data_IF_366087577902
#
_entry.id   IF_366087577902
#
_cell.length_a   1.000
_cell.length_b   1.000
_cell.length_c   1.000
_cell.angle_alpha   90.00
_cell.angle_beta   90.00
_cell.angle_gamma   90.00
#
_symmetry.space_group_name_H-M   'P 1'
#
loop_
_entity.id
_entity.type
_entity.pdbx_description
1 polymer ?
#
# COMPACT_ATOMS: atom_id res chain seq x y z
N UNK A 1 -34.52 13.51 10.64
CA UNK A 1 -33.86 14.44 11.97
C UNK A 1 -33.18 13.44 12.17
N UNK A 2 -32.08 13.45 11.88
CA UNK A 2 -30.78 12.31 12.31
C UNK A 2 -30.89 11.30 13.40
N UNK A 3 -30.23 10.39 12.50
CA UNK A 3 -29.37 9.32 13.26
C UNK A 3 -28.23 8.75 12.44
N UNK A 4 -27.66 9.59 12.03
CA UNK A 4 -26.32 8.48 10.92
C UNK A 4 -25.23 9.03 12.35
N UNK A 5 -24.99 7.97 13.31
CA UNK A 5 -23.63 7.33 13.83
C UNK A 5 -22.88 7.19 12.48
N UNK A 6 -21.46 8.53 12.83
CA UNK A 6 -20.36 8.69 12.41
C UNK A 6 -19.55 7.86 12.99
N UNK A 7 -19.53 6.70 13.45
CA UNK A 7 -17.94 5.88 14.37
C UNK A 7 -17.71 5.74 13.41
N UNK A 8 -16.37 6.85 13.57
CA UNK A 8 -14.63 6.82 12.90
C UNK A 8 -14.39 5.78 13.66
N UNK A 9 -14.48 4.90 13.18
CA UNK A 9 -13.47 3.21 12.84
C UNK A 9 -12.09 3.66 11.86
N UNK A 10 -11.02 4.02 12.89
CA UNK A 10 -10.11 4.63 12.32
C UNK A 10 -9.85 2.70 11.93
N UNK A 11 -9.67 2.51 11.11
CA UNK A 11 -9.76 1.79 9.73
C UNK A 11 -9.39 0.07 10.37
N UNK A 12 -10.31 -1.12 10.05
CA UNK A 12 -10.17 -2.09 10.97
C UNK A 12 -9.06 -3.28 10.29
N UNK A 13 -8.05 -2.22 9.79
CA UNK A 13 -6.87 -2.55 9.07
C UNK A 13 -5.58 -1.52 8.71
N UNK A 14 -4.18 -2.03 9.02
CA UNK A 14 -3.03 -1.01 8.32
C UNK A 14 -2.03 -1.92 7.67
N UNK A 15 -1.62 -1.33 7.12
CA UNK A 15 -0.54 -1.16 6.34
C UNK A 15 1.18 -0.67 6.70
N UNK A 16 2.37 -1.15 7.31
CA UNK A 16 3.59 -0.87 7.09
C UNK A 16 4.03 -1.28 5.90
N UNK A 17 5.08 0.09 4.99
CA UNK A 17 5.82 -0.80 4.16
C UNK A 17 7.12 -0.10 4.13
N UNK A 18 8.21 -0.89 3.60
CA UNK A 18 9.46 -0.13 3.24
C UNK A 18 9.64 -0.04 1.68
N UNK A 19 9.91 0.86 1.33
CA UNK A 19 10.43 1.56 -0.36
C UNK A 19 11.53 1.57 -0.54
N UNK A 20 12.53 1.34 -1.38
CA UNK A 20 13.50 1.31 -1.60
C UNK A 20 13.41 1.16 -3.11
N UNK A 21 13.83 2.83 -3.43
CA UNK A 21 13.60 3.12 -4.88
C UNK A 21 14.94 3.74 -5.61
N UNK A 22 15.12 3.11 -6.49
CA UNK A 22 16.34 3.25 -7.82
C UNK A 22 15.86 4.28 -8.90
N UNK A 23 16.63 5.44 -9.02
CA UNK A 23 16.25 5.93 -9.99
C UNK A 23 17.15 5.57 -11.28
N UNK A 24 16.21 5.61 -12.33
CA UNK A 24 16.82 4.95 -14.02
C UNK A 24 17.30 6.13 -14.74
N UNK A 25 16.41 7.33 -14.56
CA UNK A 25 16.80 8.48 -15.24
C UNK A 25 16.42 9.83 -13.92
N UNK A 26 16.06 10.82 -14.94
CA UNK A 26 15.56 12.22 -14.04
C UNK A 26 14.03 12.34 -13.55
N UNK A 27 13.32 11.29 -14.67
CA UNK A 27 11.74 10.98 -14.81
C UNK A 27 11.31 10.04 -14.04
N UNK A 28 12.02 8.88 -14.55
CA UNK A 28 12.05 7.48 -14.33
C UNK A 28 12.63 6.45 -13.00
N UNK A 29 11.88 5.74 -11.90
CA UNK A 29 12.74 5.45 -11.10
C UNK A 29 12.07 3.60 -10.77
N UNK A 30 13.03 2.78 -10.10
CA UNK A 30 12.02 1.42 -10.16
C UNK A 30 12.29 1.37 -8.66
N UNK A 31 10.75 1.15 -8.05
CA UNK A 31 10.29 0.76 -6.90
C UNK A 31 10.62 -0.49 -6.53
N UNK A 32 11.21 -1.06 -5.57
CA UNK A 32 10.84 -2.20 -4.58
C UNK A 32 10.36 -1.90 -3.16
N UNK A 33 9.19 -2.64 -3.00
CA UNK A 33 9.00 -2.44 -1.45
C UNK A 33 8.37 -3.76 -0.84
N UNK A 34 8.23 -3.76 0.30
CA UNK A 34 7.63 -4.30 1.42
C UNK A 34 6.86 -4.02 2.11
N UNK A 35 5.67 -4.79 2.34
CA UNK A 35 4.28 -4.60 3.29
C UNK A 35 4.06 -5.52 4.33
N UNK A 36 3.79 -4.97 5.21
CA UNK A 36 2.86 -5.70 6.51
C UNK A 36 1.84 -5.10 6.61
N UNK A 37 0.65 -6.16 6.30
CA UNK A 37 -0.52 -5.95 6.20
C UNK A 37 -1.06 -6.80 7.33
N UNK A 38 -1.92 -5.82 8.18
CA UNK A 38 -2.68 -6.23 9.27
C UNK A 38 -4.34 -6.09 9.49
N UNK A 39 -5.23 -6.70 9.26
CA UNK A 39 -5.94 -6.83 9.36
C UNK A 39 -6.95 -7.59 11.04
N UNK A 40 -8.21 -7.12 11.48
CA UNK A 40 -8.61 -7.26 12.37
C UNK A 40 -10.08 -7.53 12.20
N UNK A 41 -10.44 -8.57 11.18
CA UNK A 41 -12.19 -9.01 11.59
C UNK A 41 -12.90 -8.90 12.70
N UNK A 42 -13.71 -8.21 13.46
CA UNK A 42 -14.50 -9.03 14.60
C UNK A 42 -16.18 -9.46 13.51
N UNK A 43 -15.94 -10.55 13.64
CA UNK A 43 -17.06 -11.34 13.05
C UNK A 43 -17.46 -11.78 14.73
N UNK A 44 -18.45 -12.07 14.85
CA UNK A 44 -19.09 -12.37 16.09
C UNK A 44 -18.19 -13.31 16.85
N UNK A 45 -17.25 -13.20 18.02
CA UNK A 45 -16.71 -14.34 18.75
C UNK A 45 -15.39 -15.24 18.44
N UNK A 46 -14.26 -14.85 17.22
CA UNK A 46 -13.16 -15.00 17.73
C UNK A 46 -12.71 -14.33 16.57
N UNK A 47 -11.50 -13.28 17.51
CA UNK A 47 -10.43 -12.35 17.13
C UNK A 47 -9.97 -13.17 15.77
N UNK A 48 -10.22 -13.12 14.51
CA UNK A 48 -8.83 -13.86 13.48
C UNK A 48 -8.16 -12.62 12.98
N UNK A 49 -7.24 -12.13 13.62
CA UNK A 49 -5.89 -11.79 13.12
C UNK A 49 -5.62 -12.26 11.90
N UNK A 50 -5.48 -11.34 10.60
CA UNK A 50 -5.06 -11.76 9.56
C UNK A 50 -3.46 -10.78 9.16
N UNK A 51 -2.85 -11.58 8.66
CA UNK A 51 -1.51 -10.99 8.52
C UNK A 51 -0.90 -11.60 7.70
N UNK A 52 -0.35 -10.35 6.24
CA UNK A 52 0.13 -10.70 5.60
C UNK A 52 1.88 -9.69 5.22
N UNK A 53 2.19 -10.97 4.54
CA UNK A 53 3.36 -10.04 3.64
C UNK A 53 3.48 -10.00 2.19
N UNK A 54 4.23 -9.11 1.96
CA UNK A 54 4.28 -9.09 0.54
C UNK A 54 5.68 -7.86 -0.09
N UNK A 55 5.96 -8.77 -1.42
CA UNK A 55 6.92 -7.82 -1.81
C UNK A 55 6.45 -7.03 -3.21
N UNK A 56 6.59 -6.42 -3.42
CA UNK A 56 6.15 -5.59 -4.97
C UNK A 56 7.46 -4.91 -6.35
N UNK A 57 7.51 -4.74 -7.21
CA UNK A 57 7.92 -3.77 -8.18
C UNK A 57 7.18 -2.92 -8.97
N UNK A 58 7.96 -1.97 -8.16
CA UNK A 58 6.60 -0.59 -9.32
C UNK A 58 7.73 0.12 -10.44
N UNK A 59 7.09 0.97 -11.24
CA UNK A 59 7.79 1.81 -12.13
C UNK A 59 6.99 3.33 -11.64
N UNK A 60 7.91 3.94 -11.27
CA UNK A 60 7.67 5.31 -10.75
C UNK A 60 8.06 6.18 -12.32
N UNK A 61 7.04 7.00 -11.96
CA UNK A 61 7.12 8.66 -12.92
C UNK A 61 7.13 9.99 -12.39
N UNK A 62 8.09 10.33 -11.97
CA UNK A 62 8.46 11.94 -11.20
C UNK A 62 7.97 12.81 -12.46
N UNK A 63 6.47 13.27 -12.05
CA UNK A 63 6.47 14.69 -13.01
C UNK A 63 7.19 16.48 -12.72
N UNK A 64 7.77 15.99 -10.99
CA UNK A 64 7.62 17.30 -10.67
C UNK A 64 8.87 16.52 -9.32
N UNK A 65 9.96 17.31 -8.92
CA UNK A 65 10.84 17.02 -7.66
C UNK A 65 9.69 16.65 -6.67
N UNK A 66 8.46 17.42 -6.36
CA UNK A 66 7.56 17.25 -5.10
C UNK A 66 6.75 16.26 -4.96
N UNK A 67 6.38 15.92 -6.87
CA UNK A 67 5.22 14.73 -6.89
C UNK A 67 5.57 13.74 -7.91
N UNK A 68 5.60 12.51 -7.81
CA UNK A 68 5.63 11.39 -8.20
C UNK A 68 4.61 10.14 -8.22
N UNK A 69 3.85 10.37 -9.60
CA UNK A 69 3.06 8.93 -9.45
C UNK A 69 3.83 7.72 -10.02
N UNK A 70 3.53 6.91 -9.22
CA UNK A 70 4.34 5.17 -9.45
C UNK A 70 2.84 4.29 -9.69
N UNK A 71 3.12 3.67 -11.43
CA UNK A 71 2.31 2.19 -11.19
C UNK A 71 2.83 1.13 -10.76
N UNK A 72 2.53 -0.20 -10.39
CA UNK A 72 2.40 -0.92 -9.74
C UNK A 72 1.63 -2.05 -10.56
N UNK A 73 2.88 -3.20 -10.93
CA UNK A 73 2.73 -4.26 -11.63
C UNK A 73 3.59 -5.09 -11.00
N UNK A 74 3.34 -6.00 -10.04
CA UNK A 74 4.20 -6.59 -9.08
C UNK A 74 3.71 -8.19 -8.97
N UNK A 75 4.46 -8.57 -8.04
CA UNK A 75 4.30 -10.10 -7.71
C UNK A 75 4.02 -10.11 -6.08
N UNK A 76 2.90 -10.37 -5.41
CA UNK A 76 2.87 -10.55 -4.01
C UNK A 76 3.03 -11.51 -3.64
N UNK A 77 3.81 -12.33 -2.61
CA UNK A 77 3.97 -13.51 -1.61
C UNK A 77 3.30 -13.66 -0.18
N UNK A 78 2.06 -13.58 -0.41
CA UNK A 78 1.69 -12.90 0.85
C UNK A 78 0.86 -14.26 1.57
N UNK A 79 0.87 -14.53 2.98
CA UNK A 79 -0.29 -15.70 3.09
C UNK A 79 -2.01 -15.07 3.60
N UNK A 80 -2.42 -14.05 3.19
CA UNK A 80 -3.64 -13.36 3.72
C UNK A 80 -4.69 -14.74 4.11
N UNK A 81 -5.04 -15.58 3.83
CA UNK A 81 -5.61 -16.63 4.34
C UNK A 81 -5.37 -18.04 3.67
N UNK A 82 -4.69 -18.92 4.68
CA UNK A 82 -4.85 -20.35 4.78
C UNK A 82 -4.14 -20.87 3.51
N UNK A 83 -3.86 -19.93 2.47
CA UNK A 83 -3.01 -20.80 1.24
C UNK A 83 -1.83 -19.55 0.98
N UNK A 84 -0.36 -20.64 0.57
CA UNK A 84 0.73 -19.89 0.21
C UNK A 84 -0.11 -19.67 -1.42
N UNK A 85 0.09 -18.55 -1.95
CA UNK A 85 -0.61 -17.60 -3.17
C UNK A 85 0.43 -16.78 -3.37
N UNK A 86 0.59 -16.94 -5.01
CA UNK A 86 1.36 -16.12 -6.22
C UNK A 86 -0.02 -14.90 -5.83
N UNK A 87 0.11 -13.88 -5.47
CA UNK A 87 -0.60 -12.89 -5.61
C UNK A 87 -0.17 -11.70 -7.02
N UNK A 88 -1.01 -11.19 -8.14
CA UNK A 88 -0.36 -10.29 -8.86
C UNK A 88 -1.37 -8.84 -8.15
N UNK A 89 -0.21 -8.05 -7.28
CA UNK A 89 -1.05 -6.85 -7.65
C UNK A 89 -1.06 -5.65 -8.70
N UNK A 90 -1.75 -5.24 -9.15
CA UNK A 90 -2.01 -4.08 -9.73
C UNK A 90 -2.31 -2.74 -9.24
N UNK A 91 -2.11 -1.45 -9.53
CA UNK A 91 -2.53 -0.66 -8.87
C UNK A 91 -1.52 0.99 -9.44
N UNK A 92 -1.68 1.60 -8.55
CA UNK A 92 -0.45 3.15 -8.07
C UNK A 92 -0.74 3.84 -7.51
N UNK A 93 0.49 4.73 -6.94
CA UNK A 93 0.25 5.81 -6.06
C UNK A 93 0.51 7.35 -6.73
N UNK A 94 -0.11 7.81 -5.57
CA UNK A 94 0.64 9.47 -5.74
C UNK A 94 1.05 9.74 -4.70
N UNK A 95 2.46 10.22 -4.70
CA UNK A 95 3.34 11.00 -3.68
C UNK A 95 3.61 11.70 -3.65
N UNK A 96 3.35 12.87 -2.72
CA UNK A 96 3.60 14.06 -2.39
C UNK A 96 4.41 14.91 -1.66
N UNK A 97 5.73 14.83 -1.83
CA UNK A 97 7.14 15.09 -1.04
C UNK A 97 6.66 16.51 -0.61
N UNK A 98 6.39 16.95 0.79
CA UNK A 98 6.63 18.03 1.75
C UNK A 98 7.45 18.81 1.74
N UNK A 99 8.83 18.06 2.00
CA UNK A 99 10.62 18.28 2.36
C UNK A 99 11.09 16.97 1.86
N UNK A 100 12.38 17.13 2.78
CA UNK A 100 13.40 16.11 2.30
C UNK A 100 13.31 14.84 3.27
N UNK A 101 12.28 14.78 4.01
CA UNK A 101 12.04 13.79 4.96
C UNK A 101 10.65 13.23 5.33
N UNK A 102 9.95 13.81 4.76
CA UNK A 102 8.42 13.80 4.72
C UNK A 102 7.63 13.64 3.63
N UNK A 103 7.01 12.39 2.86
CA UNK A 103 5.91 12.10 2.16
C UNK A 103 4.90 12.08 2.38
N UNK A 104 3.83 12.38 1.49
CA UNK A 104 2.24 11.82 1.75
C UNK A 104 2.33 11.05 0.75
N UNK A 105 1.27 9.95 0.91
CA UNK A 105 0.94 8.46 0.08
C UNK A 105 -0.12 8.69 -0.41
N UNK A 106 -1.04 8.43 -1.79
CA UNK A 106 -1.93 8.11 -1.56
C UNK A 106 -2.44 6.53 -2.53
N UNK A 107 -2.48 5.48 -2.32
CA UNK A 107 -2.12 4.34 -3.08
C UNK A 107 -3.76 3.73 -2.90
N UNK A 108 -3.71 3.09 -4.11
CA UNK A 108 -4.99 2.24 -5.33
C UNK A 108 -3.81 1.33 -5.30
N UNK A 109 -4.98 -0.24 -4.68
CA UNK A 109 -3.95 -0.91 -5.08
C UNK A 109 -4.95 -2.25 -5.25
N UNK A 110 -5.01 -3.20 -6.35
CA UNK A 110 -6.13 -4.41 -6.53
C UNK A 110 -5.30 -5.86 -6.81
N UNK A 111 -5.95 -6.75 -6.86
CA UNK A 111 -5.17 -8.11 -6.89
C UNK A 111 -5.99 -8.32 -8.29
N UNK A 112 -5.22 -9.27 -8.83
CA UNK A 112 -6.01 -10.03 -10.48
C UNK A 112 -6.26 -11.66 -9.82
N UNK A 113 -6.18 -11.73 -8.79
CA UNK A 113 -6.80 -13.53 -8.11
C UNK A 113 -8.75 -12.92 -7.95
N UNK A 114 -9.45 -13.67 -8.06
CA UNK A 114 -10.96 -13.37 -8.51
C UNK A 114 -11.79 -13.22 -7.17
N UNK A 115 -11.35 -13.37 -6.13
CA UNK A 115 -12.01 -12.81 -5.30
C UNK A 115 -11.56 -11.72 -4.04
N UNK A 116 -10.76 -10.79 -4.52
CA UNK A 116 -10.08 -10.11 -4.09
C UNK A 116 -10.18 -8.75 -4.32
N UNK A 117 -11.27 -7.90 -3.57
CA UNK A 117 -11.60 -6.50 -4.16
C UNK A 117 -10.24 -5.40 -4.37
N UNK A 118 -10.74 -4.14 -4.26
CA UNK A 118 -9.63 -3.18 -4.03
C UNK A 118 -9.37 -2.36 -2.45
N UNK A 119 -7.94 -2.18 -2.49
CA UNK A 119 -8.16 -0.93 -1.74
C UNK A 119 -7.28 0.03 -1.53
N UNK A 120 -8.22 0.97 -1.08
CA UNK A 120 -7.09 2.16 -1.01
C UNK A 120 -6.98 2.66 0.34
N UNK A 121 -5.38 2.87 0.12
CA UNK A 121 -4.51 3.72 1.46
C UNK A 121 -4.45 5.03 1.23
N UNK A 122 -4.10 5.45 2.39
CA UNK A 122 -3.13 7.14 2.32
C UNK A 122 -2.38 6.92 4.10
N UNK A 123 -1.48 7.55 3.42
CA UNK A 123 -0.21 7.28 4.61
C UNK A 123 0.83 7.98 4.75
N UNK A 124 2.03 8.37 5.43
CA UNK A 124 2.97 8.95 5.34
C UNK A 124 3.94 8.06 5.09
N UNK A 125 5.30 8.34 4.12
CA UNK A 125 6.47 7.87 4.29
C UNK A 125 7.46 8.83 4.84
N UNK A 126 8.58 8.37 5.91
CA UNK A 126 9.74 9.31 6.44
C UNK A 126 10.93 8.43 5.55
N UNK A 127 11.71 9.47 4.92
CA UNK A 127 12.70 9.27 4.84
C UNK A 127 13.80 8.85 5.77
N UNK A 128 14.45 7.58 5.37
CA UNK A 128 15.32 7.00 6.59
C UNK A 128 16.73 7.14 6.55
N UNK A 129 17.17 7.06 5.06
CA UNK A 129 18.84 7.20 4.41
C UNK A 129 18.85 7.90 3.94
N UNK A 130 19.86 8.94 3.32
CA UNK A 130 19.78 10.28 2.74
C UNK A 130 21.38 9.37 1.37
#
# INVERSE_FOLDING_TARGET
PYNVYYDWKLSDWWTLFAEYEYHLDKNWSLLADYHLFREKRCLECEADNKSSIGASIKLGYHILDAIKLSGEAGIAFGRRIAYYGLEIPYGGSLDITLNEDFTINFNLRSFVVPDYGYWITTGLKYKILK
#
